data_IF_614270414923
#
_entry.id   IF_614270414923
#
_cell.length_a   1.000
_cell.length_b   1.000
_cell.length_c   1.000
_cell.angle_alpha   90.00
_cell.angle_beta   90.00
_cell.angle_gamma   90.00
#
_symmetry.space_group_name_H-M   'P 1'
#
loop_
_entity.id
_entity.type
_entity.pdbx_description
1 polymer ?
#
# COMPACT_ATOMS: atom_id res chain seq x y z
N UNK A 1 -1.40 0.66 -1.77
CA UNK A 1 -0.97 1.97 -3.02
C UNK A 1 0.01 1.70 -3.60
N UNK A 2 1.24 1.29 -3.22
CA UNK A 2 2.41 1.53 -4.10
C UNK A 2 2.32 0.68 -5.99
N UNK A 3 1.68 -0.74 -5.07
CA UNK A 3 1.73 -1.56 -6.65
C UNK A 3 1.02 -1.17 -7.80
N UNK A 4 0.09 0.21 -8.02
CA UNK A 4 0.01 0.76 -9.09
C UNK A 4 1.11 1.84 -9.65
N UNK A 5 1.46 2.02 -8.77
CA UNK A 5 3.02 3.22 -9.01
C UNK A 5 4.03 2.19 -9.90
N UNK A 6 4.02 0.79 -10.04
CA UNK A 6 4.86 -0.12 -10.15
C UNK A 6 4.35 -0.77 -11.51
N UNK A 7 3.78 -0.42 -12.46
CA UNK A 7 3.30 -0.99 -13.40
C UNK A 7 5.08 -1.01 -14.81
N UNK A 8 5.99 -1.90 -13.98
CA UNK A 8 6.06 -2.92 -15.27
C UNK A 8 7.79 -3.41 -14.62
N UNK A 9 7.18 -4.61 -14.08
CA UNK A 9 7.90 -5.92 -13.80
C UNK A 9 7.77 -7.18 -14.66
N UNK A 10 8.41 -7.57 -15.61
CA UNK A 10 7.59 -8.43 -16.40
C UNK A 10 8.08 -10.11 -15.47
N UNK A 11 6.48 -10.34 -15.53
CA UNK A 11 6.32 -11.65 -14.42
C UNK A 11 5.78 -13.05 -16.18
N UNK A 12 6.91 -13.58 -15.75
CA UNK A 12 7.21 -15.05 -16.90
C UNK A 12 5.22 -15.97 -16.79
N UNK A 13 4.65 -16.25 -17.78
CA UNK A 13 3.47 -17.22 -17.82
C UNK A 13 3.63 -18.22 -16.73
N UNK A 14 2.63 -18.37 -16.12
CA UNK A 14 2.81 -19.43 -14.86
C UNK A 14 2.74 -20.70 -15.87
N UNK A 15 3.49 -22.29 -15.27
CA UNK A 15 3.22 -23.25 -16.25
C UNK A 15 1.69 -23.60 -15.77
N UNK A 16 1.54 -25.04 -16.39
CA UNK A 16 0.16 -25.32 -16.25
C UNK A 16 -0.02 -25.83 -15.02
N UNK A 17 -1.53 -25.60 -14.71
CA UNK A 17 -1.82 -26.59 -13.35
C UNK A 17 -1.66 -28.14 -13.33
N UNK A 18 -1.10 -28.48 -12.58
CA UNK A 18 -0.88 -30.03 -11.93
C UNK A 18 -1.64 -30.01 -10.53
N UNK A 19 -1.94 -30.70 -9.57
CA UNK A 19 -1.97 -30.69 -8.42
C UNK A 19 -1.05 -30.49 -6.82
N UNK A 20 -0.28 -29.74 -7.43
CA UNK A 20 0.72 -29.53 -6.25
C UNK A 20 0.99 -28.03 -6.07
N UNK A 21 -0.42 -26.97 -4.94
CA UNK A 21 -0.44 -26.12 -5.11
C UNK A 21 0.90 -25.07 -4.85
N UNK A 22 1.73 -24.67 -5.96
CA UNK A 22 2.94 -24.07 -5.63
C UNK A 22 3.22 -23.21 -4.92
N UNK A 23 1.94 -22.55 -4.38
CA UNK A 23 2.06 -21.44 -3.23
C UNK A 23 2.32 -21.79 -2.16
N UNK A 24 2.01 -23.27 -1.77
CA UNK A 24 1.54 -23.72 -0.15
C UNK A 24 3.33 -24.13 -0.18
N UNK A 25 3.98 -24.60 -1.21
CA UNK A 25 5.35 -25.00 -0.93
C UNK A 25 6.21 -24.00 -0.93
N UNK A 26 5.95 -23.05 -1.68
CA UNK A 26 6.74 -21.21 -1.22
C UNK A 26 6.73 -20.88 0.05
N UNK A 27 5.52 -21.03 1.12
CA UNK A 27 5.09 -20.77 1.86
C UNK A 27 5.56 -21.54 3.11
N UNK A 28 5.57 -22.70 2.66
CA UNK A 28 6.38 -24.18 3.44
C UNK A 28 8.13 -23.90 3.40
N UNK A 29 9.05 -23.26 2.90
CA UNK A 29 9.50 -23.34 2.10
C UNK A 29 10.58 -22.39 3.36
N UNK A 30 11.73 -22.37 3.77
CA UNK A 30 12.74 -21.80 4.56
C UNK A 30 12.84 -20.18 4.18
N UNK A 31 12.85 -19.20 4.99
CA UNK A 31 13.23 -18.14 4.49
C UNK A 31 14.83 -18.21 3.78
N UNK A 32 15.11 -17.10 2.97
CA UNK A 32 16.38 -16.80 2.57
C UNK A 32 17.23 -16.67 3.69
N UNK A 33 18.78 -17.39 3.32
CA UNK A 33 19.79 -17.02 3.84
C UNK A 33 19.83 -14.91 4.19
N UNK A 34 19.62 -14.53 3.27
CA UNK A 34 19.44 -13.05 3.03
C UNK A 34 18.60 -13.09 4.42
N UNK A 35 17.16 -13.41 4.40
CA UNK A 35 16.35 -12.52 5.22
C UNK A 35 16.64 -13.13 6.67
N UNK A 36 17.11 -14.47 7.10
CA UNK A 36 17.74 -14.80 8.13
C UNK A 36 19.03 -14.10 8.60
N UNK A 37 19.30 -13.19 7.61
CA UNK A 37 21.00 -12.55 8.39
C UNK A 37 20.38 -11.11 8.49
N UNK A 38 19.89 -10.94 7.99
CA UNK A 38 19.25 -9.57 8.58
C UNK A 38 18.48 -9.65 9.43
N UNK A 39 16.83 -10.39 9.48
CA UNK A 39 16.36 -10.42 10.66
C UNK A 39 17.60 -10.50 11.86
N UNK A 40 18.46 -11.58 12.07
CA UNK A 40 19.48 -11.80 12.58
C UNK A 40 20.40 -10.25 13.13
N UNK A 41 21.05 -9.52 12.34
CA UNK A 41 20.90 -8.39 12.29
C UNK A 41 20.78 -7.45 12.73
N UNK A 42 19.19 -7.60 12.57
CA UNK A 42 18.48 -5.84 13.06
C UNK A 42 17.61 -6.62 14.41
N UNK A 43 17.75 -7.59 14.63
CA UNK A 43 17.41 -8.37 16.25
C UNK A 43 18.42 -7.98 17.32
N UNK A 44 19.91 -7.60 16.73
CA UNK A 44 20.86 -7.01 17.58
C UNK A 44 22.01 -6.36 17.15
N UNK A 45 21.19 -5.16 16.70
CA UNK A 45 21.90 -3.96 16.26
C UNK A 45 23.61 -3.37 17.23
N UNK A 46 23.21 -3.82 18.48
CA UNK A 46 24.46 -3.55 19.04
C UNK A 46 25.76 -4.42 18.79
N UNK A 47 25.12 -5.55 18.54
CA UNK A 47 26.48 -6.76 17.96
C UNK A 47 27.37 -6.28 17.19
N UNK A 48 26.32 -5.75 15.81
CA UNK A 48 27.01 -5.39 14.70
C UNK A 48 27.33 -4.07 14.11
N UNK A 49 27.18 -2.77 15.33
CA UNK A 49 27.26 -1.19 15.63
C UNK A 49 27.80 -0.95 16.63
N UNK A 50 28.87 -0.09 16.20
CA UNK A 50 29.18 1.24 16.92
C UNK A 50 28.64 2.12 16.99
N UNK A 51 28.53 2.68 18.00
CA UNK A 51 28.01 4.13 18.68
C UNK A 51 28.90 5.21 18.23
N UNK A 52 28.74 6.49 17.16
CA UNK A 52 29.56 7.85 16.87
C UNK A 52 29.42 8.63 18.23
N UNK A 53 30.26 9.91 18.33
CA UNK A 53 29.87 10.71 19.25
C UNK A 53 29.07 11.74 19.23
N UNK A 54 28.22 11.39 18.26
CA UNK A 54 27.01 12.30 17.97
C UNK A 54 26.07 11.04 18.27
N UNK A 55 25.85 10.44 18.79
CA UNK A 55 25.16 9.17 19.23
C UNK A 55 24.46 8.48 18.10
N UNK A 56 25.01 8.28 16.89
CA UNK A 56 24.33 7.41 15.54
C UNK A 56 25.44 6.48 15.24
N UNK A 57 24.34 5.30 15.05
CA UNK A 57 24.57 3.93 14.47
C UNK A 57 25.59 3.84 13.50
N UNK A 58 26.66 3.14 13.33
CA UNK A 58 27.16 2.93 12.32
C UNK A 58 28.00 1.17 12.30
N UNK A 59 27.64 0.45 11.15
CA UNK A 59 28.82 -0.53 10.86
C UNK A 59 30.16 -0.60 11.77
N UNK A 60 30.31 -1.62 12.17
CA UNK A 60 31.42 -2.36 12.79
C UNK A 60 32.59 -2.35 11.60
N UNK A 61 31.74 -3.18 10.58
CA UNK A 61 32.70 -3.60 9.50
C UNK A 61 32.65 -2.11 8.32
N UNK A 62 34.56 -2.75 7.93
CA UNK A 62 34.50 -1.18 7.02
C UNK A 62 34.30 -1.63 5.43
N UNK A 63 33.66 -2.87 5.25
CA UNK A 63 33.34 -3.36 4.10
C UNK A 63 32.11 -2.71 3.18
N UNK A 64 31.65 -2.39 2.36
CA UNK A 64 30.40 -2.01 1.58
C UNK A 64 29.84 -3.22 1.03
N UNK A 65 28.62 -2.93 1.93
CA UNK A 65 27.33 -3.88 1.68
C UNK A 65 26.96 -3.56 -0.15
N UNK A 66 26.58 -4.97 -0.80
CA UNK A 66 25.78 -4.90 -2.00
C UNK A 66 24.50 -3.82 -2.08
N UNK A 67 24.50 -2.94 -3.30
CA UNK A 67 23.12 -2.13 -3.31
C UNK A 67 21.98 -2.78 -2.36
N UNK A 68 21.64 -3.94 -3.44
CA UNK A 68 20.07 -4.71 -3.48
C UNK A 68 20.46 -5.58 -1.79
N UNK A 69 21.47 -5.37 -1.05
CA UNK A 69 21.37 -5.97 0.34
C UNK A 69 21.05 -4.40 1.47
N UNK A 70 21.62 -3.67 0.84
CA UNK A 70 21.47 -2.58 1.63
C UNK A 70 20.27 -1.41 1.88
N UNK A 71 19.00 -1.86 0.26
CA UNK A 71 18.14 -1.33 0.39
C UNK A 71 17.17 -2.31 1.46
N UNK A 72 17.55 -3.66 0.65
CA UNK A 72 16.66 -4.69 1.94
C UNK A 72 17.16 -4.36 3.21
N UNK A 73 18.26 -4.09 4.11
CA UNK A 73 18.36 -3.84 5.12
C UNK A 73 17.47 -2.62 5.63
N UNK A 74 16.87 -1.70 4.90
CA UNK A 74 16.38 -0.49 5.37
C UNK A 74 15.30 -0.97 5.49
N UNK A 75 14.95 -1.56 4.53
CA UNK A 75 13.71 -1.76 3.97
C UNK A 75 13.22 -2.86 5.50
N UNK A 76 14.14 -3.72 5.76
CA UNK A 76 13.77 -4.87 7.38
C UNK A 76 13.63 -3.75 8.35
N UNK A 77 14.75 -3.00 8.65
CA UNK A 77 14.46 -2.26 10.23
C UNK A 77 13.00 -1.03 10.08
N UNK A 78 12.58 -0.83 8.74
CA UNK A 78 11.27 -0.09 8.63
C UNK A 78 10.33 -0.97 9.07
N UNK A 79 10.21 -1.86 8.66
CA UNK A 79 9.15 -3.30 8.69
C UNK A 79 9.29 -3.29 10.28
N UNK A 80 10.05 -3.87 11.11
CA UNK A 80 10.28 -4.04 12.72
C UNK A 80 10.42 -2.58 12.86
N UNK A 81 10.07 -1.33 12.42
CA UNK A 81 9.91 0.10 13.01
C UNK A 81 11.12 0.17 13.98
N UNK A 82 11.90 0.08 14.00
CA UNK A 82 13.35 0.80 14.10
C UNK A 82 13.90 1.72 13.65
N UNK A 83 13.86 1.93 12.79
CA UNK A 83 14.15 3.95 12.40
C UNK A 83 13.96 4.42 13.02
N UNK A 84 15.07 5.34 14.04
CA UNK A 84 15.07 6.38 14.64
C UNK A 84 16.20 7.23 14.21
N UNK A 85 16.19 8.42 14.71
CA UNK A 85 17.42 8.99 14.91
C UNK A 85 19.32 8.66 15.49
N UNK A 86 18.69 7.38 15.81
CA UNK A 86 20.38 6.85 16.55
C UNK A 86 20.58 5.92 15.05
N UNK A 87 19.26 4.80 15.13
CA UNK A 87 19.82 3.87 14.10
C UNK A 87 19.90 4.52 12.58
N UNK A 88 19.22 5.20 12.31
CA UNK A 88 19.27 5.74 10.61
C UNK A 88 21.21 6.31 10.39
N UNK A 89 21.53 6.22 11.36
CA UNK A 89 23.16 6.56 11.29
C UNK A 89 23.81 5.52 10.94
N UNK A 90 23.61 4.54 10.26
CA UNK A 90 23.92 3.30 9.76
C UNK A 90 24.13 3.95 8.44
N UNK A 91 22.96 4.39 7.59
CA UNK A 91 22.97 4.74 6.50
C UNK A 91 24.03 6.28 5.71
N UNK A 92 24.69 6.70 6.99
CA UNK A 92 25.10 7.29 6.60
C UNK A 92 26.96 7.27 6.16
N UNK A 93 27.52 7.64 5.32
CA UNK A 93 28.25 7.39 4.68
C UNK A 93 28.62 6.51 3.63
N UNK A 94 30.35 6.53 2.95
CA UNK A 94 29.91 5.58 1.84
C UNK A 94 30.13 4.13 1.71
N UNK A 95 29.45 3.29 3.01
CA UNK A 95 29.55 1.88 2.94
C UNK A 95 28.03 1.35 2.82
N UNK A 96 27.18 2.28 2.65
CA UNK A 96 26.09 1.96 2.26
C UNK A 96 25.39 2.73 0.82
N UNK A 97 24.96 2.17 -0.17
CA UNK A 97 24.65 3.25 -1.24
C UNK A 97 22.90 2.56 -1.58
N UNK A 98 22.02 3.70 -1.36
CA UNK A 98 20.91 3.37 -1.52
C UNK A 98 20.30 3.61 -2.71
N UNK A 99 19.28 2.77 -3.30
CA UNK A 99 18.79 3.56 -4.54
C UNK A 99 16.98 3.52 -4.24
N UNK A 100 16.61 2.66 -3.85
CA UNK A 100 15.16 2.26 -2.95
C UNK A 100 15.27 2.22 -1.61
N UNK A 101 14.71 3.51 -0.93
CA UNK A 101 14.52 3.80 0.06
C UNK A 101 13.37 3.60 0.66
N UNK A 102 13.04 2.85 1.49
CA UNK A 102 11.44 2.69 2.45
C UNK A 102 11.74 2.67 3.69
N UNK A 103 11.63 4.00 4.41
CA UNK A 103 11.31 4.53 5.72
C UNK A 103 10.03 4.62 6.60
N UNK A 104 9.31 3.52 5.69
CA UNK A 104 7.77 3.83 6.92
C UNK A 104 8.01 3.95 8.10
N UNK A 105 7.10 4.75 8.88
CA UNK A 105 6.90 4.61 10.15
C UNK A 105 7.89 5.03 10.99
N UNK A 106 9.47 6.05 9.81
CA UNK A 106 10.27 6.31 10.83
C UNK A 106 10.22 7.26 11.26
N UNK A 107 10.69 7.37 12.71
CA UNK A 107 10.78 8.47 13.98
C UNK A 107 12.01 9.02 13.64
N UNK A 108 12.20 10.01 12.55
CA UNK A 108 13.39 10.61 13.03
C UNK A 108 13.27 12.30 12.39
N UNK A 109 14.04 13.04 12.60
CA UNK A 109 14.34 14.51 12.31
C UNK A 109 14.98 14.56 10.96
N UNK A 110 14.21 15.90 10.55
CA UNK A 110 14.88 16.30 9.20
C UNK A 110 16.61 16.52 9.06
N UNK A 111 17.31 16.55 10.23
CA UNK A 111 18.16 16.65 10.26
C UNK A 111 19.24 15.71 10.01
N UNK A 112 18.47 14.17 10.55
CA UNK A 112 18.87 13.08 10.61
C UNK A 112 18.43 12.66 8.57
N UNK A 113 17.29 12.89 8.31
CA UNK A 113 16.75 12.37 7.35
C UNK A 113 17.59 12.93 6.10
N UNK A 114 18.16 14.55 6.63
CA UNK A 114 19.27 14.90 5.39
C UNK A 114 20.52 13.97 5.48
N UNK A 115 21.08 13.95 6.47
CA UNK A 115 22.48 13.22 6.70
C UNK A 115 22.21 11.73 6.07
N UNK A 116 21.22 11.02 6.58
CA UNK A 116 20.91 9.27 6.17
C UNK A 116 20.75 9.48 4.62
N UNK A 117 19.76 10.20 4.00
CA UNK A 117 19.24 9.85 2.86
C UNK A 117 19.74 10.46 1.03
N UNK A 118 20.08 11.86 1.96
CA UNK A 118 20.12 13.00 0.81
C UNK A 118 21.27 13.14 0.13
N UNK A 119 22.41 12.16 0.07
CA UNK A 119 23.68 11.77 0.33
C UNK A 119 23.61 10.54 -1.00
N UNK A 120 22.75 9.78 -0.77
CA UNK A 120 22.63 8.51 -1.69
C UNK A 120 21.80 9.07 -3.43
N UNK A 121 22.00 8.12 -4.29
CA UNK A 121 21.42 8.67 -5.61
C UNK A 121 20.03 7.38 -5.57
N UNK A 122 18.86 7.59 -4.69
CA UNK A 122 18.04 7.17 -4.95
C UNK A 122 17.20 7.59 -5.91
N UNK A 123 16.55 6.61 -6.46
CA UNK A 123 15.13 6.60 -7.47
C UNK A 123 13.94 6.88 -7.08
N UNK A 124 13.92 6.41 -5.94
CA UNK A 124 12.24 5.92 -5.35
C UNK A 124 12.89 6.18 -3.66
N UNK A 125 11.29 6.87 -3.03
CA UNK A 125 11.84 6.90 -1.65
C UNK A 125 9.89 6.91 -0.95
N UNK A 126 9.88 6.06 -0.25
CA UNK A 126 8.96 6.08 0.50
C UNK A 126 8.86 6.25 1.82
N UNK A 127 7.89 7.47 2.08
CA UNK A 127 7.95 8.52 3.42
C UNK A 127 6.84 8.14 3.58
N UNK A 128 6.09 6.81 3.51
CA UNK A 128 4.90 7.09 4.30
C UNK A 128 4.40 6.69 6.23
N UNK A 129 4.13 7.54 6.70
CA UNK A 129 3.44 7.41 8.04
C UNK A 129 4.70 7.57 9.07
N UNK A 130 5.54 8.80 8.36
CA UNK A 130 6.69 9.18 9.42
C UNK A 130 6.52 9.79 10.65
N UNK A 131 7.18 10.29 11.98
CA UNK A 131 6.84 11.04 12.71
C UNK A 131 6.07 12.26 12.50
N UNK A 132 5.22 13.13 13.18
CA UNK A 132 5.31 14.71 13.24
C UNK A 132 6.25 15.56 12.63
N UNK A 133 7.85 15.10 13.00
CA UNK A 133 8.84 16.08 13.47
C UNK A 133 9.59 16.47 11.76
N UNK A 134 9.27 15.34 11.14
CA UNK A 134 9.36 15.82 9.92
C UNK A 134 8.44 16.39 8.95
N UNK A 135 8.48 17.55 8.37
CA UNK A 135 7.35 18.12 7.11
C UNK A 135 7.63 17.38 5.82
N UNK A 136 6.68 17.51 5.10
CA UNK A 136 6.75 17.41 3.22
C UNK A 136 8.05 18.25 2.89
N UNK A 137 8.16 19.56 3.34
CA UNK A 137 9.05 20.59 2.76
C UNK A 137 10.49 20.27 3.12
N UNK A 138 10.64 19.47 4.36
CA UNK A 138 11.91 18.88 4.72
C UNK A 138 12.48 18.08 3.52
N UNK A 139 11.78 16.70 3.27
CA UNK A 139 11.64 15.84 2.57
C UNK A 139 11.87 16.64 1.15
N UNK A 140 11.49 17.21 0.55
CA UNK A 140 11.78 17.56 -0.78
C UNK A 140 12.88 18.64 -0.84
N UNK A 141 13.07 19.87 0.32
CA UNK A 141 14.44 20.33 -0.21
C UNK A 141 15.26 19.32 0.85
N UNK A 142 15.42 18.48 1.65
CA UNK A 142 16.63 17.47 1.46
C UNK A 142 17.16 16.79 0.29
N UNK A 143 16.04 15.97 -0.71
CA UNK A 143 16.16 15.51 -1.80
C UNK A 143 17.10 16.25 -2.72
N UNK A 144 16.43 17.54 -2.89
CA UNK A 144 16.36 18.81 -3.74
C UNK A 144 17.61 19.12 -3.60
N UNK A 145 18.25 18.72 -2.46
CA UNK A 145 19.87 19.44 -2.38
C UNK A 145 21.14 18.86 -3.06
N UNK A 146 20.32 17.86 -3.52
CA UNK A 146 21.12 16.36 -4.14
C UNK A 146 21.16 16.85 -5.85
N UNK A 147 21.94 17.25 -6.35
CA UNK A 147 21.34 17.13 -8.08
C UNK A 147 21.25 15.78 -8.57
N UNK A 148 21.84 14.93 -8.16
CA UNK A 148 21.74 13.38 -8.53
C UNK A 148 20.11 13.49 -8.57
N UNK A 149 20.05 13.16 -7.35
CA UNK A 149 18.46 13.15 -6.80
C UNK A 149 17.38 13.97 -7.60
N UNK A 150 18.00 15.32 -7.91
CA UNK A 150 16.85 16.21 -8.51
C UNK A 150 16.41 15.44 -10.17
N UNK A 151 16.92 14.91 -10.49
CA UNK A 151 17.09 14.44 -12.03
C UNK A 151 16.77 13.16 -12.05
N UNK A 152 16.60 12.29 -10.97
CA UNK A 152 16.89 10.80 -11.09
C UNK A 152 15.56 10.39 -10.35
N UNK A 153 15.18 11.12 -9.23
CA UNK A 153 14.49 10.57 -8.39
C UNK A 153 13.19 10.27 -8.94
N UNK A 154 12.55 9.11 -9.27
CA UNK A 154 11.77 9.35 -10.45
C UNK A 154 10.20 8.70 -9.52
N UNK A 155 10.51 7.79 -8.08
CA UNK A 155 9.08 8.18 -7.36
C UNK A 155 9.03 8.20 -6.00
N UNK A 156 8.00 9.03 -5.35
CA UNK A 156 8.26 9.59 -4.73
C UNK A 156 6.37 9.39 -3.77
N UNK A 157 6.57 8.61 -2.56
CA UNK A 157 5.35 8.60 -1.73
C UNK A 157 5.41 9.49 -0.34
N UNK A 158 4.75 10.21 0.02
CA UNK A 158 4.74 11.09 0.73
C UNK A 158 2.83 10.68 1.63
N UNK A 159 2.58 10.02 2.57
CA UNK A 159 2.00 9.96 2.90
C UNK A 159 1.45 10.47 4.66
N UNK A 160 0.39 10.94 5.17
CA UNK A 160 0.20 10.87 6.84
C UNK A 160 1.01 11.68 6.97
N UNK A 161 1.60 12.96 6.35
CA UNK A 161 2.66 13.85 6.92
C UNK A 161 2.27 15.05 6.90
N UNK A 162 3.19 15.81 8.00
CA UNK A 162 2.83 17.61 8.00
C UNK A 162 3.29 18.05 6.72
N UNK A 163 2.55 19.25 5.94
CA UNK A 163 2.71 20.16 4.97
C UNK A 163 3.23 21.38 6.34
N UNK A 164 4.98 21.64 5.83
CA UNK A 164 4.95 22.57 7.00
C UNK A 164 4.27 24.33 6.59
N UNK A 165 3.34 24.82 8.06
CA UNK A 165 3.06 25.58 7.62
C UNK A 165 3.37 27.31 7.65
N UNK A 166 4.62 27.05 7.45
CA UNK A 166 5.49 28.27 7.91
C UNK A 166 5.47 28.85 6.55
N UNK A 167 5.65 28.65 6.02
CA UNK A 167 5.67 29.36 4.38
C UNK A 167 5.06 29.07 3.14
N UNK A 168 4.00 29.28 2.48
CA UNK A 168 3.29 28.65 0.99
C UNK A 168 4.31 29.29 0.16
N UNK A 169 5.45 29.37 -0.27
CA UNK A 169 6.56 29.77 -0.55
C UNK A 169 7.64 29.04 -0.32
N UNK A 170 7.67 27.83 0.46
CA UNK A 170 8.25 26.56 0.63
C UNK A 170 8.21 25.48 -0.40
N UNK A 171 7.16 26.04 -1.11
CA UNK A 171 6.94 24.28 -2.15
C UNK A 171 7.59 24.77 -3.35
N UNK A 172 8.08 23.27 -3.19
CA UNK A 172 9.56 22.85 -3.75
C UNK A 172 9.92 21.71 -4.75
N UNK A 173 8.29 21.45 -4.89
CA UNK A 173 8.23 19.90 -5.81
C UNK A 173 8.94 20.60 -7.16
N UNK A 174 9.18 21.50 -8.09
CA UNK A 174 9.76 21.93 -8.74
C UNK A 174 11.31 21.60 -8.85
N UNK A 175 11.74 21.36 -7.50
CA UNK A 175 13.40 20.96 -7.61
C UNK A 175 13.67 19.43 -7.80
N UNK A 176 12.25 18.89 -7.94
CA UNK A 176 12.47 17.25 -8.44
C UNK A 176 12.26 16.96 -9.77
N UNK A 177 12.62 17.67 -10.66
CA UNK A 177 12.24 17.51 -12.38
C UNK A 177 12.28 16.41 -12.70
N UNK A 178 12.67 15.24 -12.10
CA UNK A 178 12.96 14.11 -12.89
C UNK A 178 11.84 13.05 -12.36
N UNK A 179 10.58 13.34 -11.36
CA UNK A 179 9.53 12.98 -10.96
C UNK A 179 9.16 12.04 -12.23
N UNK A 180 8.54 11.05 -11.77
CA UNK A 180 7.19 10.13 -12.74
C UNK A 180 6.08 9.88 -12.21
N UNK A 181 6.29 9.19 -10.99
CA UNK A 181 5.32 9.09 -9.72
C UNK A 181 5.19 9.91 -8.58
N UNK A 182 4.27 10.32 -8.35
CA UNK A 182 4.17 10.99 -6.95
C UNK A 182 2.49 10.87 -6.27
N UNK A 183 2.68 10.04 -5.32
CA UNK A 183 1.90 9.87 -4.50
C UNK A 183 1.85 11.24 -2.93
N UNK A 184 1.11 11.45 -2.77
CA UNK A 184 0.55 12.39 -1.74
C UNK A 184 -0.59 12.57 -1.19
N UNK A 185 -0.81 11.95 -0.14
CA UNK A 185 -1.88 11.21 0.90
C UNK A 185 -2.22 11.42 1.79
N UNK A 186 -3.52 12.06 2.47
CA UNK A 186 -4.32 11.73 3.44
C UNK A 186 -3.25 12.87 4.30
N UNK A 187 -2.92 13.92 3.78
CA UNK A 187 -2.18 15.52 3.92
C UNK A 187 -3.20 16.38 3.58
N UNK A 188 -2.61 17.39 4.33
CA UNK A 188 -3.66 19.13 3.68
C UNK A 188 -2.95 19.55 2.67
N UNK A 189 -3.21 18.87 1.21
CA UNK A 189 -2.47 19.27 -0.16
C UNK A 189 -4.03 20.24 -0.62
N UNK A 190 -3.25 21.26 -1.40
CA UNK A 190 -4.90 22.02 -1.74
C UNK A 190 -3.95 22.44 -3.15
N UNK A 191 -5.13 23.36 -4.40
CA UNK A 191 -5.24 23.51 -5.37
C UNK A 191 -3.78 24.03 -5.69
N UNK A 192 -3.27 25.18 -4.88
CA UNK A 192 -1.84 25.47 -5.10
C UNK A 192 -1.12 24.69 -5.26
N UNK A 193 -0.78 23.54 -4.47
CA UNK A 193 -0.08 22.61 -4.44
C UNK A 193 -0.10 21.70 -5.87
N UNK A 194 -0.87 21.59 -6.26
CA UNK A 194 -1.68 21.09 -7.55
C UNK A 194 -1.17 21.09 -8.51
N UNK A 195 -1.38 22.97 -8.95
CA UNK A 195 -0.54 23.57 -9.86
C UNK A 195 0.74 23.43 -9.91
N UNK A 196 1.38 23.30 -8.79
CA UNK A 196 3.37 22.79 -9.17
C UNK A 196 3.14 21.78 -9.15
N UNK A 197 2.42 20.72 -8.90
CA UNK A 197 2.88 19.12 -9.08
C UNK A 197 2.63 18.99 -10.55
N UNK A 198 1.44 19.29 -11.02
CA UNK A 198 0.69 19.62 -12.28
C UNK A 198 2.00 20.17 -13.42
N UNK A 199 2.88 21.14 -13.12
CA UNK A 199 3.78 21.50 -13.83
C UNK A 199 5.13 20.65 -14.41
N UNK A 200 4.93 19.79 -13.30
CA UNK A 200 6.66 18.69 -12.90
C UNK A 200 6.32 17.89 -14.96
N UNK A 201 7.53 18.21 -15.17
CA UNK A 201 7.76 17.71 -17.13
C UNK A 201 7.56 16.34 -17.63
N UNK A 202 8.09 15.37 -16.09
CA UNK A 202 7.78 14.23 -16.32
C UNK A 202 7.00 13.25 -15.50
N UNK A 203 5.95 14.06 -14.96
CA UNK A 203 4.70 13.52 -14.24
C UNK A 203 4.10 12.51 -14.98
N UNK A 204 3.70 11.25 -14.67
CA UNK A 204 3.05 10.04 -15.44
C UNK A 204 1.75 9.83 -14.39
N UNK A 205 1.95 9.68 -13.16
CA UNK A 205 1.33 8.58 -12.21
C UNK A 205 1.29 9.89 -11.17
N UNK A 206 0.33 9.90 -10.67
CA UNK A 206 -0.69 11.29 -9.53
C UNK A 206 -1.37 10.35 -8.57
N UNK A 207 -1.27 10.62 -7.32
CA UNK A 207 -2.18 9.90 -6.66
C UNK A 207 -2.26 11.39 -5.19
N UNK A 208 -3.35 12.21 -5.10
CA UNK A 208 -4.05 13.05 -4.35
C UNK A 208 -4.96 12.96 -3.45
N UNK A 209 -4.96 11.20 -3.32
CA UNK A 209 -5.88 10.55 -2.30
C UNK A 209 -6.18 11.41 -0.49
N UNK A 210 -7.62 11.67 -0.33
CA UNK A 210 -7.53 12.34 1.10
C UNK A 210 -7.04 13.24 1.45
N UNK A 211 -7.29 14.72 0.26
CA UNK A 211 -6.19 15.80 0.52
C UNK A 211 -7.82 16.64 0.39
N UNK A 212 -7.16 17.99 0.48
CA UNK A 212 -8.06 19.28 0.35
C UNK A 212 -7.68 19.77 -1.02
N UNK A 213 -7.61 18.65 -1.88
CA UNK A 213 -8.29 19.70 -3.45
C UNK A 213 -9.73 19.82 -3.59
N UNK A 214 -9.96 21.11 -3.93
CA UNK A 214 -11.27 21.55 -4.66
C UNK A 214 -11.31 21.98 -5.79
N UNK A 215 -10.71 21.67 -6.68
CA UNK A 215 -10.90 21.94 -7.58
C UNK A 215 -9.30 21.13 -8.53
N UNK A 216 -10.05 20.51 -9.57
CA UNK A 216 -8.64 19.54 -9.99
C UNK A 216 -8.23 19.96 -11.15
N UNK A 217 -9.23 21.16 -12.17
CA UNK A 217 -8.52 21.29 -13.21
C UNK A 217 -6.89 21.86 -13.59
N UNK A 218 -6.24 21.98 -12.73
CA UNK A 218 -5.04 22.08 -12.79
C UNK A 218 -4.09 21.34 -13.34
N UNK A 219 -4.75 19.83 -13.46
CA UNK A 219 -4.50 19.01 -13.79
C UNK A 219 -4.07 18.80 -15.72
N UNK A 220 -4.81 19.71 -16.10
CA UNK A 220 -4.74 20.06 -17.07
C UNK A 220 -3.81 19.96 -17.81
N UNK A 221 -2.58 20.68 -17.18
CA UNK A 221 -1.19 20.90 -17.60
C UNK A 221 -0.74 19.95 -17.67
N UNK A 222 -0.70 18.72 -17.24
CA UNK A 222 -0.28 17.34 -17.29
C UNK A 222 -1.18 16.33 -18.29
N UNK A 223 -2.19 16.92 -18.56
CA UNK A 223 -3.25 16.03 -19.92
C UNK A 223 -2.51 15.01 -20.36
N UNK A 224 -1.22 15.36 -21.73
CA UNK A 224 -0.49 15.06 -22.93
C UNK A 224 0.37 13.98 -22.04
N UNK A 225 0.54 13.96 -20.83
CA UNK A 225 1.44 12.67 -20.28
C UNK A 225 1.57 11.79 -19.14
N UNK A 226 0.08 12.32 -18.07
CA UNK A 226 -0.81 12.03 -17.18
C UNK A 226 -1.33 10.39 -17.65
N UNK A 227 -0.77 9.14 -17.24
CA UNK A 227 -1.29 7.83 -17.34
C UNK A 227 -2.13 7.52 -16.25
N UNK A 228 -1.56 7.79 -14.84
CA UNK A 228 -2.48 7.23 -13.87
C UNK A 228 -3.02 8.69 -12.67
N UNK A 229 -4.07 8.15 -12.30
CA UNK A 229 -4.57 9.68 -11.25
C UNK A 229 -5.70 8.73 -10.56
N UNK A 230 -5.09 8.44 -9.21
CA UNK A 230 -5.51 8.30 -7.76
C UNK A 230 -6.51 9.30 -7.40
N UNK A 231 -7.50 10.11 -7.07
CA UNK A 231 -8.25 10.87 -6.52
C UNK A 231 -9.24 9.95 -5.80
N UNK A 232 -9.28 8.96 -4.61
CA UNK A 232 -9.45 8.00 -3.88
C UNK A 232 -9.98 9.32 -2.55
N UNK A 233 -11.44 9.18 -2.34
CA UNK A 233 -11.82 9.37 -0.95
C UNK A 233 -11.41 11.41 -0.80
N UNK A 234 -11.52 12.24 -2.25
CA UNK A 234 -11.47 13.24 -2.11
C UNK A 234 -12.35 14.63 -1.71
N UNK A 235 -12.48 14.60 -0.14
CA UNK A 235 -13.67 15.09 0.54
C UNK A 235 -14.04 16.24 0.45
N UNK A 236 -13.00 17.29 -0.04
CA UNK A 236 -13.01 18.55 0.12
C UNK A 236 -13.33 19.17 -1.75
N UNK A 237 -13.54 18.00 -2.63
CA UNK A 237 -13.67 18.57 -4.08
C UNK A 237 -15.07 19.18 -4.30
N UNK A 238 -14.99 20.26 -4.71
CA UNK A 238 -16.32 21.18 -4.81
C UNK A 238 -16.60 21.20 -6.21
N UNK A 239 -16.34 20.77 -6.88
CA UNK A 239 -16.26 20.84 -8.48
C UNK A 239 -17.86 19.97 -8.65
N UNK A 240 -18.62 20.72 -9.76
CA UNK A 240 -19.87 19.92 -9.80
C UNK A 240 -19.40 18.51 -11.07
N UNK A 241 -20.24 17.39 -10.98
CA UNK A 241 -19.50 16.18 -11.44
C UNK A 241 -20.00 16.27 -12.95
N UNK A 242 -20.56 17.31 -14.14
CA UNK A 242 -20.01 17.70 -15.45
C UNK A 242 -18.43 18.37 -15.18
N UNK A 243 -18.61 19.29 -14.24
CA UNK A 243 -17.04 19.72 -14.30
C UNK A 243 -15.99 19.07 -14.08
N UNK A 244 -16.01 17.82 -13.39
CA UNK A 244 -14.96 17.04 -12.81
C UNK A 244 -15.14 16.21 -14.54
N UNK A 245 -15.93 15.74 -14.52
CA UNK A 245 -16.11 14.61 -16.28
C UNK A 245 -15.29 15.92 -17.38
N UNK A 246 -15.35 16.67 -17.55
CA UNK A 246 -14.95 17.68 -18.32
C UNK A 246 -13.25 17.48 -18.60
N UNK A 247 -12.48 17.85 -16.51
CA UNK A 247 -11.32 17.73 -16.80
C UNK A 247 -11.10 16.31 -17.18
N UNK A 248 -11.67 15.03 -16.54
CA UNK A 248 -11.05 13.46 -17.25
C UNK A 248 -11.06 13.46 -18.25
N UNK A 249 -12.39 14.12 -19.16
CA UNK A 249 -12.23 13.43 -20.70
C UNK A 249 -11.10 14.51 -21.82
N UNK A 250 -10.60 15.65 -21.02
CA UNK A 250 -9.03 16.22 -21.35
C UNK A 250 -8.04 15.19 -21.16
N UNK A 251 -7.76 14.39 -20.59
CA UNK A 251 -6.93 13.13 -19.92
C UNK A 251 -6.51 12.40 -20.65
N UNK A 252 -6.67 12.67 -21.91
CA UNK A 252 -6.66 11.26 -23.38
C UNK A 252 -5.89 10.50 -22.79
N UNK A 253 -4.76 10.28 -22.53
CA UNK A 253 -3.36 9.16 -21.95
C UNK A 253 -3.88 8.36 -21.14
N UNK A 254 -4.71 8.59 -19.91
CA UNK A 254 -5.02 8.29 -18.56
C UNK A 254 -5.12 6.40 -18.90
N UNK A 255 -4.65 5.85 -18.74
CA UNK A 255 -4.95 4.69 -17.99
C UNK A 255 -5.53 3.65 -17.17
N UNK A 256 -5.05 4.85 -15.97
CA UNK A 256 -5.79 4.10 -14.71
C UNK A 256 -6.16 5.18 -14.28
N UNK A 257 -7.41 5.25 -13.02
CA UNK A 257 -8.28 6.05 -12.93
C UNK A 257 -8.62 5.45 -11.58
N UNK A 258 -8.56 6.21 -10.21
CA UNK A 258 -9.07 5.22 -9.28
C UNK A 258 -10.05 6.96 -8.76
N UNK A 259 -11.33 6.56 -8.59
CA UNK A 259 -12.52 7.90 -7.84
C UNK A 259 -13.79 7.29 -6.81
N UNK A 260 -12.39 5.98 -6.13
CA UNK A 260 -13.01 5.55 -5.25
C UNK A 260 -13.20 6.12 -4.00
N UNK A 261 -14.21 5.71 -2.98
CA UNK A 261 -14.58 6.23 -1.70
C UNK A 261 -15.19 5.63 -0.93
N UNK A 262 -15.22 5.77 0.64
CA UNK A 262 -15.26 5.07 2.30
C UNK A 262 -16.68 5.63 2.21
N UNK A 263 -17.84 5.39 0.73
CA UNK A 263 -19.01 5.68 1.49
C UNK A 263 -19.48 6.71 2.51
N UNK A 264 -18.70 7.36 2.72
CA UNK A 264 -19.31 8.87 3.58
C UNK A 264 -19.60 9.89 2.83
N UNK A 265 -19.38 9.61 1.27
CA UNK A 265 -20.07 10.96 0.48
C UNK A 265 -20.41 10.04 -0.30
N UNK A 266 -21.77 10.58 -0.81
CA UNK A 266 -22.26 10.41 -2.37
C UNK A 266 -22.07 11.07 -3.37
N UNK A 267 -20.99 10.71 -4.18
CA UNK A 267 -20.69 10.88 -5.49
C UNK A 267 -21.41 10.47 -6.60
N UNK A 268 -22.15 11.00 -7.63
CA UNK A 268 -22.30 11.03 -8.34
C UNK A 268 -21.40 10.82 -9.92
N UNK A 269 -20.19 11.12 -9.76
CA UNK A 269 -19.42 11.35 -10.58
C UNK A 269 -18.66 9.63 -11.28
N UNK A 270 -18.65 8.75 -10.12
CA UNK A 270 -18.79 7.08 -10.88
C UNK A 270 -20.20 6.96 -11.84
N UNK A 271 -20.86 7.04 -11.65
CA UNK A 271 -22.11 6.29 -12.13
C UNK A 271 -22.41 7.49 -13.42
N UNK A 272 -22.35 8.64 -13.38
CA UNK A 272 -22.30 9.79 -14.67
C UNK A 272 -20.92 9.22 -15.67
N UNK A 273 -19.88 9.04 -15.05
CA UNK A 273 -18.72 8.55 -15.69
C UNK A 273 -18.95 7.21 -16.64
N UNK A 274 -19.81 6.06 -15.95
CA UNK A 274 -20.17 4.80 -16.64
C UNK A 274 -21.10 5.14 -17.58
N UNK A 275 -22.05 6.16 -17.88
CA UNK A 275 -23.12 6.40 -18.92
C UNK A 275 -22.35 7.31 -20.49
N UNK A 276 -20.63 8.03 -19.77
CA UNK A 276 -20.01 8.65 -20.96
C UNK A 276 -19.92 7.59 -21.76
N UNK A 277 -19.77 7.67 -23.36
CA UNK A 277 -19.26 6.21 -24.36
C UNK A 277 -17.97 7.10 -25.22
N UNK A 278 -17.88 8.36 -24.92
CA UNK A 278 -16.19 8.48 -25.81
C UNK A 278 -15.80 9.50 -24.43
N UNK A 279 -15.38 8.88 -23.23
CA UNK A 279 -14.18 9.12 -22.29
C UNK A 279 -13.50 7.78 -21.85
N UNK A 280 -12.30 8.51 -21.93
CA UNK A 280 -11.12 7.52 -21.45
C UNK A 280 -10.95 6.41 -22.18
N UNK A 281 -10.99 6.15 -23.78
CA UNK A 281 -10.95 5.23 -24.46
C UNK A 281 -9.53 4.19 -24.40
N UNK A 282 -8.59 5.17 -23.78
CA UNK A 282 -7.68 3.82 -23.47
C UNK A 282 -7.64 3.28 -21.96
N UNK A 283 -8.26 3.53 -20.96
CA UNK A 283 -8.40 3.37 -19.54
C UNK A 283 -8.33 1.64 -19.64
N UNK A 284 -7.48 0.93 -18.80
CA UNK A 284 -7.27 -0.46 -18.59
C UNK A 284 -7.28 -0.54 -17.35
N UNK A 285 -7.68 -0.08 -16.33
CA UNK A 285 -8.20 -0.06 -14.79
C UNK A 285 -8.98 1.24 -14.22
N UNK A 286 -9.78 1.03 -14.25
CA UNK A 286 -10.82 1.52 -13.37
C UNK A 286 -11.32 1.44 -11.91
N UNK A 287 -11.13 2.49 -10.94
CA UNK A 287 -11.77 2.28 -9.59
C UNK A 287 -12.89 2.88 -9.20
N UNK A 288 -14.12 2.29 -9.20
CA UNK A 288 -14.99 3.49 -8.60
C UNK A 288 -15.59 2.47 -7.17
N UNK A 289 -15.32 1.62 -6.64
CA UNK A 289 -14.83 1.12 -4.96
C UNK A 289 -15.70 1.91 -4.55
N UNK A 290 -17.00 1.83 -3.19
CA UNK A 290 -17.76 2.24 -2.06
C UNK A 290 -18.50 3.57 -3.06
N UNK A 291 -18.59 3.57 -4.12
CA UNK A 291 -19.89 4.18 -5.36
C UNK A 291 -21.17 3.45 -4.73
N UNK A 292 -22.33 4.50 -4.61
CA UNK A 292 -23.75 4.19 -4.25
C UNK A 292 -24.16 4.19 -6.14
N UNK A 293 -25.33 3.04 -6.04
CA UNK A 293 -25.87 3.11 -7.24
C UNK A 293 -25.62 2.56 -8.60
N UNK A 294 -24.43 2.08 -8.64
CA UNK A 294 -23.68 1.06 -9.51
C UNK A 294 -24.25 -0.11 -9.81
N UNK A 295 -24.34 -0.07 -11.09
CA UNK A 295 -25.18 -1.43 -10.89
C UNK A 295 -23.64 -2.77 -12.37
N UNK A 296 -24.46 -4.22 -12.39
CA UNK A 296 -23.90 -4.70 -13.43
C UNK A 296 -23.65 -4.27 -14.86
N UNK A 297 -24.99 -3.72 -15.40
CA UNK A 297 -24.74 -3.61 -16.59
C UNK A 297 -24.37 -2.01 -17.07
N UNK A 298 -24.67 -1.47 -15.91
CA UNK A 298 -23.53 -0.19 -16.42
C UNK A 298 -21.80 -0.39 -16.35
N UNK A 299 -21.53 -1.32 -15.79
CA UNK A 299 -19.88 -1.75 -15.38
C UNK A 299 -20.04 -2.36 -16.81
N UNK A 300 -20.60 -3.15 -17.00
CA UNK A 300 -20.75 -4.28 -18.11
C UNK A 300 -20.93 -3.48 -19.52
N UNK A 301 -21.60 -2.22 -19.62
CA UNK A 301 -21.71 -2.01 -21.00
C UNK A 301 -19.98 -0.97 -21.24
N UNK A 302 -20.07 -0.23 -20.03
CA UNK A 302 -18.45 0.77 -19.87
C UNK A 302 -16.85 -0.44 -20.32
N UNK A 303 -17.43 -1.27 -19.52
CA UNK A 303 -15.98 -2.40 -19.87
C UNK A 303 -15.89 -2.83 -21.67
N UNK A 304 -17.18 -3.34 -22.24
CA UNK A 304 -17.50 -3.84 -23.26
C UNK A 304 -16.80 -2.94 -24.59
N UNK A 305 -16.86 -1.00 -24.04
CA UNK A 305 -16.66 -0.46 -25.19
C UNK A 305 -14.82 -0.47 -24.56
N UNK A 306 -14.33 -0.90 -23.68
CA UNK A 306 -13.15 -0.89 -23.75
C UNK A 306 -12.14 -2.21 -23.52
N UNK A 307 -11.82 -3.01 -24.42
CA UNK A 307 -11.87 -4.36 -24.71
C UNK A 307 -9.99 -4.64 -23.89
N UNK A 308 -9.79 -3.30 -23.64
CA UNK A 308 -8.05 -3.50 -22.96
C UNK A 308 -8.36 -3.22 -21.65
N UNK A 309 -9.28 -3.64 -21.18
CA UNK A 309 -9.94 -3.35 -19.92
C UNK A 309 -9.05 -4.80 -19.11
N UNK A 310 -8.19 -4.25 -18.06
CA UNK A 310 -7.64 -5.17 -16.79
C UNK A 310 -8.03 -5.28 -15.60
N UNK A 311 -8.69 -3.78 -15.07
CA UNK A 311 -8.80 -3.89 -13.53
C UNK A 311 -10.10 -3.33 -13.76
N UNK A 312 -11.59 -3.94 -12.60
CA UNK A 312 -12.25 -3.01 -12.10
C UNK A 312 -12.38 -3.01 -10.37
N UNK A 313 -12.37 -2.04 -9.79
CA UNK A 313 -13.40 -2.00 -8.44
C UNK A 313 -14.30 -1.69 -8.06
N UNK A 314 -15.24 -2.74 -7.54
CA UNK A 314 -16.24 -2.72 -7.36
C UNK A 314 -16.39 -3.29 -5.95
N UNK A 315 -15.63 -3.03 -4.70
CA UNK A 315 -16.23 -3.26 -3.24
C UNK A 315 -16.78 -2.70 -2.64
N UNK A 316 -17.72 -2.97 -2.07
CA UNK A 316 -18.92 -1.94 -1.63
C UNK A 316 -19.54 -0.80 -2.25
N UNK A 317 -19.84 -2.01 -3.81
CA UNK A 317 -21.05 -1.15 -4.19
C UNK A 317 -22.05 -2.49 -4.73
N UNK A 318 -22.90 -2.05 -5.63
CA UNK A 318 -24.36 -2.93 -5.84
C UNK A 318 -23.92 -3.69 -7.07
N UNK A 319 -22.78 -4.02 -7.62
CA UNK A 319 -21.77 -4.17 -8.69
C UNK A 319 -21.37 -5.36 -8.37
N UNK A 320 -20.60 -6.48 -9.18
CA UNK A 320 -19.52 -7.56 -9.17
C UNK A 320 -20.03 -8.88 -9.27
N UNK A 321 -21.95 -8.66 -9.20
CA UNK A 321 -22.48 -10.12 -8.97
C UNK A 321 -22.62 -10.84 -10.22
N UNK A 322 -22.56 -10.56 -11.29
CA UNK A 322 -22.50 -10.79 -12.91
C UNK A 322 -21.46 -12.14 -13.80
N UNK A 323 -22.16 -12.69 -14.04
CA UNK A 323 -20.65 -13.69 -14.71
C UNK A 323 -19.46 -13.00 -15.12
N UNK A 324 -20.14 -12.13 -15.97
CA UNK A 324 -19.12 -11.16 -16.67
C UNK A 324 -18.51 -10.85 -15.90
N UNK A 325 -18.47 -10.50 -14.52
CA UNK A 325 -17.66 -9.52 -13.20
C UNK A 325 -17.10 -10.45 -12.22
N UNK A 326 -17.23 -11.60 -13.01
CA UNK A 326 -16.88 -13.08 -11.84
C UNK A 326 -15.19 -12.43 -11.33
N UNK A 327 -14.17 -11.66 -11.92
CA UNK A 327 -12.64 -11.66 -11.86
C UNK A 327 -12.27 -12.96 -12.40
N UNK A 328 -12.77 -13.79 -12.82
CA UNK A 328 -12.18 -14.47 -14.08
C UNK A 328 -11.62 -14.28 -15.25
N UNK A 329 -10.31 -14.85 -15.27
CA UNK A 329 -9.90 -14.90 -17.21
C UNK A 329 -9.13 -13.42 -16.73
N UNK A 330 -9.32 -12.50 -17.58
CA UNK A 330 -8.15 -11.56 -18.19
C UNK A 330 -8.46 -10.21 -17.37
N UNK A 331 -10.23 -9.84 -16.51
CA UNK A 331 -10.36 -9.13 -16.00
C UNK A 331 -10.32 -9.03 -14.48
N UNK A 332 -9.72 -8.58 -14.19
CA UNK A 332 -9.63 -8.64 -13.01
C UNK A 332 -10.87 -7.79 -11.65
N UNK A 333 -11.10 -8.20 -11.04
CA UNK A 333 -12.01 -7.14 -10.43
C UNK A 333 -12.18 -7.79 -8.47
N UNK A 334 -12.26 -6.16 -8.01
CA UNK A 334 -11.91 -6.20 -6.35
C UNK A 334 -13.11 -5.81 -5.89
N UNK A 335 -13.55 -6.92 -5.43
CA UNK A 335 -15.51 -7.01 -5.50
C UNK A 335 -15.95 -8.00 -4.10
N UNK A 336 -17.17 -7.94 -3.49
CA UNK A 336 -17.56 -8.33 -2.28
C UNK A 336 -18.57 -9.91 -3.07
N UNK A 337 -18.27 -10.41 -3.91
CA UNK A 337 -19.42 -11.12 -4.74
C UNK A 337 -18.93 -12.60 -4.31
N UNK A 338 -17.69 -12.60 -4.47
CA UNK A 338 -16.95 -14.34 -4.23
C UNK A 338 -15.18 -14.27 -4.15
N UNK A 339 -14.60 -15.40 -4.04
CA UNK A 339 -13.54 -15.10 -3.24
C UNK A 339 -12.36 -14.69 -3.83
N UNK A 340 -12.45 -14.47 -5.45
CA UNK A 340 -11.52 -14.36 -6.02
C UNK A 340 -11.28 -12.50 -6.06
N UNK A 341 -12.88 -12.19 -5.82
CA UNK A 341 -12.96 -10.65 -6.16
C UNK A 341 -12.56 -10.05 -4.37
N UNK A 342 -12.66 -10.68 -3.61
CA UNK A 342 -12.53 -10.30 -2.45
C UNK A 342 -10.54 -10.88 -1.89
N UNK A 343 -10.15 -11.59 -2.92
CA UNK A 343 -8.74 -11.65 -3.01
C UNK A 343 -8.03 -10.52 -3.25
N UNK A 344 -8.76 -10.19 -4.29
CA UNK A 344 -8.14 -9.07 -5.30
C UNK A 344 -8.08 -7.89 -4.44
N UNK A 345 -9.49 -7.56 -4.09
CA UNK A 345 -9.74 -6.29 -2.84
C UNK A 345 -8.29 -6.21 -1.93
N UNK A 346 -8.38 -7.69 -1.27
CA UNK A 346 -7.29 -7.42 -0.33
C UNK A 346 -5.87 -7.00 -0.65
N UNK A 347 -6.02 -7.37 -1.89
CA UNK A 347 -4.41 -7.27 -2.27
C UNK A 347 -4.31 -5.76 -2.55
N UNK A 348 -5.05 -5.42 -3.21
CA UNK A 348 -5.29 -4.20 -3.40
C UNK A 348 -5.15 -2.77 -2.45
N UNK A 349 -5.91 -2.89 -1.63
CA UNK A 349 -6.17 -2.01 -0.15
C UNK A 349 -5.83 -2.16 1.26
N UNK A 350 -4.86 -2.75 0.73
CA UNK A 350 -4.29 -3.99 1.91
C UNK A 350 -3.96 -2.14 3.33
N UNK A 351 -3.68 -1.29 2.50
CA UNK A 351 -3.23 0.38 2.99
C UNK A 351 -4.88 0.95 3.88
N UNK A 352 -5.83 0.68 3.00
CA UNK A 352 -7.43 1.47 3.56
C UNK A 352 -8.02 0.94 3.62
N UNK A 353 -8.32 1.17 5.21
CA UNK A 353 -9.04 0.31 6.74
C UNK A 353 -10.43 0.25 5.90
N UNK A 354 -11.07 1.00 5.74
CA UNK A 354 -12.70 0.89 5.18
C UNK A 354 -12.34 -0.01 4.16
N UNK A 355 -11.62 -0.35 3.22
CA UNK A 355 -11.97 -1.41 2.13
C UNK A 355 -11.23 -2.77 2.86
N UNK A 356 -10.27 -2.31 3.54
CA UNK A 356 -9.72 -3.95 4.53
C UNK A 356 -11.36 -4.34 5.44
N UNK A 357 -12.04 -3.82 6.10
CA UNK A 357 -12.51 -4.05 6.86
C UNK A 357 -13.88 -4.49 6.34
N UNK A 358 -14.49 -4.13 5.08
CA UNK A 358 -14.98 -4.22 4.11
C UNK A 358 -15.38 -5.89 3.74
N UNK A 359 -14.18 -5.92 3.02
CA UNK A 359 -13.60 -7.06 2.37
C UNK A 359 -13.30 -8.08 3.75
N UNK A 360 -12.55 -7.93 4.33
CA UNK A 360 -12.80 -8.95 5.83
C UNK A 360 -14.17 -9.48 5.85
N UNK A 361 -15.13 -8.16 6.23
CA UNK A 361 -16.78 -8.40 6.77
C UNK A 361 -17.16 -9.75 5.50
N UNK A 362 -16.86 -9.30 4.09
CA UNK A 362 -17.24 -9.88 2.90
C UNK A 362 -16.61 -11.78 3.04
N UNK A 363 -15.33 -11.54 3.22
CA UNK A 363 -14.70 -13.05 3.99
C UNK A 363 -14.87 -13.93 5.12
N UNK A 364 -15.24 -13.14 5.93
CA UNK A 364 -15.74 -13.68 7.04
C UNK A 364 -17.04 -14.35 6.83
N UNK A 365 -18.43 -14.32 6.20
CA UNK A 365 -19.15 -14.82 5.32
C UNK A 365 -18.70 -15.91 4.80
N UNK A 366 -17.85 -16.08 4.18
CA UNK A 366 -17.36 -17.03 2.91
C UNK A 366 -16.62 -18.06 3.96
N UNK A 367 -15.66 -17.47 4.99
CA UNK A 367 -15.10 -18.38 6.03
C UNK A 367 -15.88 -19.38 6.93
N UNK A 368 -16.85 -19.06 7.14
CA UNK A 368 -18.30 -19.62 7.88
C UNK A 368 -17.98 -20.98 7.40
N UNK A 369 -18.36 -21.25 6.06
CA UNK A 369 -18.62 -22.56 5.44
C UNK A 369 -17.19 -23.38 4.75
N UNK A 370 -16.21 -22.49 5.09
CA UNK A 370 -14.91 -23.51 4.63
C UNK A 370 -14.68 -24.82 4.77
N UNK A 371 -14.18 -24.93 4.08
CA UNK A 371 -13.50 -26.55 4.11
C UNK A 371 -12.07 -27.65 3.67
N UNK A 372 -11.55 -26.22 2.88
CA UNK A 372 -10.50 -26.74 2.40
C UNK A 372 -9.75 -25.46 3.17
N UNK A 373 -7.80 -25.74 2.90
CA UNK A 373 -6.87 -24.99 3.82
C UNK A 373 -6.74 -24.26 2.93
N UNK A 374 -6.63 -23.06 3.14
CA UNK A 374 -6.46 -21.60 1.77
C UNK A 374 -4.62 -20.64 2.78
N UNK A 375 -4.39 -20.93 2.55
CA UNK A 375 -3.04 -20.27 3.08
C UNK A 375 -2.44 -19.11 1.83
N UNK A 376 -3.00 -18.80 1.26
CA UNK A 376 -3.30 -17.48 0.50
C UNK A 376 -4.30 -16.41 0.76
N UNK A 377 -5.19 -17.03 1.52
CA UNK A 377 -6.33 -16.18 2.32
C UNK A 377 -5.93 -16.12 3.66
N UNK A 378 -5.43 -16.81 4.48
CA UNK A 378 -4.47 -16.30 5.80
C UNK A 378 -3.55 -15.27 5.60
N UNK A 379 -2.43 -15.63 4.69
CA UNK A 379 -1.89 -14.29 4.31
C UNK A 379 -2.45 -12.99 4.00
N UNK A 380 -3.44 -12.98 3.23
CA UNK A 380 -3.84 -11.68 2.76
C UNK A 380 -4.71 -11.43 4.35
N UNK A 381 -5.26 -11.76 5.52
CA UNK A 381 -5.97 -11.39 6.39
C UNK A 381 -4.31 -10.92 7.10
N UNK A 382 -3.41 -11.69 6.88
CA UNK A 382 -2.18 -11.67 8.27
C UNK A 382 -1.58 -9.96 7.54
N UNK A 383 -1.83 -9.58 6.01
CA UNK A 383 -1.21 -8.65 6.07
C UNK A 383 -2.12 -7.21 6.11
N UNK A 384 -3.47 -7.42 5.71
CA UNK A 384 -4.75 -6.79 6.51
C UNK A 384 -4.03 -6.32 7.95
N UNK A 385 -4.24 -7.35 9.20
CA UNK A 385 -4.03 -6.94 10.27
C UNK A 385 -2.98 -6.46 10.99
N UNK A 386 -1.69 -6.52 9.83
CA UNK A 386 -0.15 -5.53 10.27
C UNK A 386 -0.40 -4.72 9.99
N UNK A 387 -1.28 -4.27 9.01
CA UNK A 387 -1.58 -2.78 8.16
C UNK A 387 -2.15 -1.71 8.86
N UNK A 388 -3.15 -2.75 9.75
CA UNK A 388 -4.51 -2.12 11.04
C UNK A 388 -4.10 -2.47 12.27
N UNK A 389 -2.95 -2.11 12.87
CA UNK A 389 -2.59 -2.61 14.55
C UNK A 389 -3.95 -2.00 15.28
N UNK A 390 -4.21 -0.93 15.06
CA UNK A 390 -4.65 -0.48 15.62
C UNK A 390 -6.52 0.41 15.47
N UNK A 391 -6.72 -0.45 14.13
CA UNK A 391 -8.23 -0.49 13.68
C UNK A 391 -8.82 -1.75 14.82
N UNK A 392 -10.06 -1.67 15.60
CA UNK A 392 -10.89 -2.08 16.40
C UNK A 392 -11.44 -3.42 15.46
N UNK A 393 -11.76 -2.37 14.51
CA UNK A 393 -13.19 -3.35 13.58
C UNK A 393 -12.53 -4.40 12.62
N UNK A 394 -10.93 -3.92 12.04
CA UNK A 394 -10.68 -4.59 11.13
C UNK A 394 -9.85 -5.96 12.34
N UNK A 395 -9.59 -5.24 13.72
CA UNK A 395 -8.63 -6.93 14.01
C UNK A 395 -10.03 -7.95 14.65
N UNK A 396 -10.84 -7.11 15.14
CA UNK A 396 -11.89 -8.14 15.45
C UNK A 396 -12.41 -8.87 14.25
N UNK A 397 -12.34 -8.56 12.65
CA UNK A 397 -13.17 -9.27 12.01
C UNK A 397 -12.49 -9.97 11.77
N UNK A 398 -10.76 -9.94 11.24
CA UNK A 398 -9.71 -10.63 10.75
C UNK A 398 -9.33 -11.85 11.67
N UNK A 399 -9.59 -11.56 13.35
CA UNK A 399 -9.11 -12.58 14.20
C UNK A 399 -10.42 -13.41 13.82
N UNK A 400 -12.25 -13.24 13.71
CA UNK A 400 -12.71 -14.31 13.00
C UNK A 400 -12.27 -14.74 12.13
N UNK A 401 -11.78 -14.01 10.90
CA UNK A 401 -11.11 -15.33 9.56
C UNK A 401 -10.13 -16.30 10.01
N UNK A 402 -9.35 -15.55 10.64
CA UNK A 402 -8.33 -16.10 11.22
C UNK A 402 -8.43 -17.51 11.89
N UNK A 403 -9.47 -17.65 12.65
CA UNK A 403 -10.42 -18.68 13.49
C UNK A 403 -10.84 -19.77 12.58
N UNK A 404 -11.79 -19.26 11.74
CA UNK A 404 -12.46 -19.90 10.63
C UNK A 404 -11.41 -20.02 9.68
N UNK A 405 -10.25 -19.99 9.34
CA UNK A 405 -9.46 -20.65 8.58
C UNK A 405 -8.70 -21.88 8.96
N UNK A 406 -8.53 -21.99 10.29
CA UNK A 406 -7.62 -22.70 11.44
C UNK A 406 -8.43 -24.07 12.03
N UNK A 407 -9.60 -23.80 12.11
CA UNK A 407 -10.04 -24.39 13.10
C UNK A 407 -10.90 -26.18 12.15
N UNK A 408 -11.63 -26.66 12.76
CA UNK A 408 -11.84 -28.38 12.43
C UNK A 408 -10.67 -28.95 11.16
N UNK A 409 -9.14 -28.90 12.07
CA UNK A 409 -8.39 -29.79 11.21
C UNK A 409 -7.67 -28.72 10.15
N UNK A 410 -8.31 -27.70 9.95
CA UNK A 410 -7.78 -26.97 8.71
C UNK A 410 -6.28 -26.39 8.96
N UNK A 411 -6.11 -26.00 10.26
CA UNK A 411 -4.83 -26.26 11.09
C UNK A 411 -3.68 -26.78 10.22
N UNK A 412 -3.98 -28.13 9.63
CA UNK A 412 -2.97 -28.92 9.78
C UNK A 412 -2.57 -29.13 8.21
N UNK A 413 -3.45 -28.12 7.39
CA UNK A 413 -2.60 -27.94 6.15
C UNK A 413 -1.76 -26.79 5.92
N UNK A 414 -1.98 -25.89 7.19
CA UNK A 414 -1.80 -24.36 6.55
C UNK A 414 0.16 -24.27 7.37
N UNK A 415 0.66 -23.48 6.67
CA UNK A 415 2.15 -23.63 6.47
C UNK A 415 2.06 -22.88 7.94
N UNK A 416 3.10 -23.40 9.14
CA UNK A 416 3.41 -22.90 9.84
C UNK A 416 3.99 -21.53 10.54
N UNK A 417 4.59 -20.78 9.49
CA UNK A 417 5.10 -19.45 9.60
C UNK A 417 4.10 -18.64 9.41
N UNK A 418 2.67 -19.20 8.83
CA UNK A 418 1.38 -18.43 8.78
C UNK A 418 0.63 -18.35 10.49
N UNK A 419 1.05 -19.65 10.73
CA UNK A 419 0.39 -19.91 12.24
C UNK A 419 1.46 -19.11 13.37
N UNK A 420 2.05 -18.90 12.73
CA UNK A 420 3.19 -17.85 13.88
C UNK A 420 3.04 -16.54 13.70
N UNK A 421 2.50 -15.86 12.17
CA UNK A 421 2.13 -14.66 12.05
C UNK A 421 0.82 -13.95 12.59
N UNK A 422 0.07 -15.50 12.38
CA UNK A 422 -1.53 -15.14 12.85
C UNK A 422 -1.19 -14.64 14.46
N UNK A 423 -0.41 -15.90 15.19
CA UNK A 423 -0.59 -15.83 16.76
C UNK A 423 0.26 -14.53 17.33
N UNK A 424 1.35 -13.97 16.82
CA UNK A 424 1.43 -12.88 17.29
C UNK A 424 1.11 -11.35 16.94
N UNK A 425 0.22 -11.93 16.01
CA UNK A 425 -0.61 -10.55 15.63
C UNK A 425 -1.94 -10.41 16.35
N UNK A 426 -2.15 -11.30 16.49
CA UNK A 426 -3.31 -12.25 17.73
C UNK A 426 -3.33 -11.13 19.21
N UNK A 427 -2.03 -11.75 19.67
CA UNK A 427 -1.57 -11.42 20.33
C UNK A 427 -1.59 -10.23 20.59
N UNK A 428 -0.51 -9.34 19.87
CA UNK A 428 -0.10 -7.65 20.03
C UNK A 428 -1.84 -6.68 19.48
N UNK A 429 -2.97 -7.46 18.88
CA UNK A 429 -4.33 -7.19 18.89
C UNK A 429 -4.67 -7.01 20.15
N UNK A 430 -4.49 -8.38 21.13
CA UNK A 430 -4.99 -8.35 22.23
C UNK A 430 -4.43 -7.50 23.07
N UNK A 431 -3.23 -6.89 23.11
CA UNK A 431 -2.40 -5.92 24.41
C UNK A 431 -2.98 -4.50 23.67
N UNK A 432 -3.52 -4.59 22.16
CA UNK A 432 -3.63 -3.50 21.91
C UNK A 432 -5.41 -2.77 22.44
N UNK A 433 -5.80 -3.70 22.62
CA UNK A 433 -7.38 -3.63 22.89
C UNK A 433 -7.98 -4.55 24.38
N UNK A 434 -7.54 -4.44 25.11
CA UNK A 434 -7.52 -5.55 26.61
C UNK A 434 -8.80 -5.61 27.06
N UNK A 435 -9.78 -4.58 26.83
CA UNK A 435 -11.32 -4.67 26.59
C UNK A 435 -12.10 -5.34 26.19
N UNK A 436 -11.64 -5.93 24.80
CA UNK A 436 -12.41 -6.65 23.65
C UNK A 436 -12.92 -7.76 24.19
N UNK A 437 -12.94 -8.59 25.10
CA UNK A 437 -13.65 -9.96 25.12
C UNK A 437 -13.76 -10.92 23.87
N UNK A 438 -14.19 -10.34 22.84
CA UNK A 438 -14.36 -11.56 21.73
C UNK A 438 -13.35 -11.85 20.80
N UNK A 439 -12.24 -10.69 20.84
CA UNK A 439 -10.79 -10.71 20.35
C UNK A 439 -10.35 -11.65 21.20
N UNK A 440 -10.13 -11.61 22.95
CA UNK A 440 -9.70 -12.14 23.41
C UNK A 440 -10.02 -13.78 23.59
N UNK A 441 -11.48 -14.14 23.04
CA UNK A 441 -12.09 -15.74 23.19
C UNK A 441 -11.75 -16.14 21.78
N UNK A 442 -11.34 -15.22 20.71
CA UNK A 442 -10.80 -15.54 19.35
C UNK A 442 -9.58 -16.23 19.51
N UNK A 443 -8.69 -15.52 20.22
CA UNK A 443 -7.14 -15.56 20.37
C UNK A 443 -7.46 -16.86 20.93
N UNK A 444 -7.85 -17.06 22.56
CA UNK A 444 -7.68 -18.13 23.00
C UNK A 444 -7.74 -19.49 22.38
N UNK A 445 -9.40 -19.25 21.75
CA UNK A 445 -9.97 -20.71 20.50
C UNK A 445 -8.50 -21.03 19.57
N UNK A 446 -8.02 -19.83 19.01
CA UNK A 446 -7.29 -20.44 18.34
C UNK A 446 -5.77 -21.00 19.01
N UNK A 447 -5.20 -20.03 19.69
CA UNK A 447 -4.36 -21.29 20.72
C UNK A 447 -4.57 -22.09 21.68
N UNK A 448 -5.68 -22.60 21.53
CA UNK A 448 -6.42 -24.32 22.10
C UNK A 448 -5.96 -25.52 21.14
N UNK A 449 -5.54 -24.93 19.65
CA UNK A 449 -5.78 -25.79 18.99
C UNK A 449 -3.94 -26.54 19.24
N UNK A 450 -4.20 -27.88 19.07
CA UNK A 450 -2.70 -28.71 19.49
C UNK A 450 -1.70 -28.56 19.18
N UNK A 451 -1.50 -29.06 17.39
CA UNK A 451 -0.86 -28.35 16.45
C UNK A 451 0.09 -27.18 16.40
N UNK A 452 -1.09 -25.82 16.92
CA UNK A 452 -0.19 -24.27 17.16
C UNK A 452 0.69 -24.72 18.33
N UNK A 453 -0.24 -25.06 19.29
CA UNK A 453 1.15 -25.18 20.40
C UNK A 453 2.17 -26.03 20.24
N UNK A 454 2.38 -26.90 19.46
CA UNK A 454 3.52 -27.90 19.30
C UNK A 454 4.17 -27.76 18.53
N UNK A 455 3.82 -27.04 17.61
CA UNK A 455 4.75 -26.97 16.08
C UNK A 455 4.72 -25.32 16.04
N UNK A 456 4.36 -24.37 16.37
CA UNK A 456 4.69 -22.89 16.44
C UNK A 456 5.20 -22.16 17.23
N UNK A 457 6.53 -21.55 16.80
CA UNK A 457 7.05 -21.25 17.93
C UNK A 457 6.73 -19.67 17.99
N UNK A 458 6.02 -19.54 18.84
CA UNK A 458 5.51 -17.97 19.55
C UNK A 458 6.41 -17.21 20.73
N UNK A 459 6.89 -17.77 21.23
CA UNK A 459 7.95 -17.60 22.47
C UNK A 459 9.77 -17.49 22.37
N UNK A 460 10.37 -17.65 21.15
CA UNK A 460 11.33 -17.73 21.09
C UNK A 460 12.20 -16.79 20.29
#
# INVERSE_FOLDING_TARGET
MVRFLHVQSRQRPPPPICSDCPAVQAEASPYSLLDISLKALTADLEKFCTERQDGTLCLKESERLPQEVADRLLQTMAFHELLNDGTVGIFRGNQIRLKQACIRKAKISALSFRKAFCHHKLIELDATGMNADISIADIVSGLGSNKWIQQNLQCLVLDSLRLSLTNPYERCFNQLPGLRALSITNVRFHNEDLVEIASLPRLESLDISNTSVTDITPLLACKDRLKSLSMHYLKCLTMTTPQVLDVIRQLKYLNHLDISDDQQFTSDIPVSLLEQKDILPHLVSLDISGSKYITDEAVEAFVKQRPAMQFVGLLATDAGYSEFLSGEGNLKVSGGANEIQISEALKRYSERSYFVKEAFFRLFTQTCFMRITKPEILKLVIVGMRNHPLDLAVQLTASACSLNLTRQGLSAGMPVRLLSDVIHLLLKAVENFPEQQQLQKNCLLLLSSVRILQDVPFNR
#
